data_IF_363524253443
#
_entry.id   IF_363524253443
#
_cell.length_a   1.000
_cell.length_b   1.000
_cell.length_c   1.000
_cell.angle_alpha   90.00
_cell.angle_beta   90.00
_cell.angle_gamma   90.00
#
_symmetry.space_group_name_H-M   'P 1'
#
loop_
_entity.id
_entity.type
_entity.pdbx_description
1 polymer ?
#
# COMPACT_ATOMS: atom_id res chain seq x y z
N UNK A 1 19.17 6.26 -12.21
CA UNK A 1 17.69 6.71 -11.09
C UNK A 1 16.85 5.62 -11.00
N UNK A 2 16.45 4.89 -12.28
CA UNK A 2 15.68 3.82 -12.21
C UNK A 2 15.71 2.40 -11.65
N UNK A 3 16.89 1.99 -11.40
CA UNK A 3 17.85 0.93 -11.16
C UNK A 3 17.65 1.06 -9.52
N UNK A 4 17.57 2.30 -9.04
CA UNK A 4 17.87 2.83 -7.50
C UNK A 4 16.64 2.63 -7.29
N UNK A 5 15.33 3.37 -7.78
CA UNK A 5 14.47 3.39 -7.48
C UNK A 5 13.68 1.91 -6.60
N UNK A 6 13.88 1.09 -8.30
CA UNK A 6 13.37 -0.21 -8.06
C UNK A 6 14.30 -1.26 -7.43
N UNK A 7 15.34 -0.94 -6.86
CA UNK A 7 16.11 -1.49 -5.29
C UNK A 7 15.03 -1.48 -4.38
N UNK A 8 14.97 0.54 -4.20
CA UNK A 8 14.51 0.33 -3.09
C UNK A 8 13.53 0.07 -2.56
N UNK A 9 12.02 0.38 -3.98
CA UNK A 9 10.86 -0.63 -4.06
C UNK A 9 10.89 -2.33 -3.44
N UNK A 10 11.90 -2.80 -4.08
CA UNK A 10 12.17 -4.30 -3.85
C UNK A 10 12.65 -4.59 -2.13
N UNK A 11 13.64 -4.22 -1.66
CA UNK A 11 13.93 -3.90 -0.29
C UNK A 11 13.18 -3.95 0.68
N UNK A 12 11.86 -2.50 0.20
CA UNK A 12 10.86 -2.25 1.04
C UNK A 12 9.86 -3.07 1.13
N UNK A 13 9.78 -3.86 -0.33
CA UNK A 13 8.33 -4.67 -0.89
C UNK A 13 8.61 -6.12 0.23
N UNK A 14 9.85 -6.63 0.05
CA UNK A 14 10.33 -7.64 0.86
C UNK A 14 10.44 -7.48 2.53
N UNK A 15 10.68 -6.43 2.77
CA UNK A 15 10.92 -6.09 4.11
C UNK A 15 9.15 -5.68 4.96
N UNK A 16 8.37 -5.42 4.28
CA UNK A 16 6.96 -5.18 4.33
C UNK A 16 6.09 -6.62 4.38
N UNK A 17 6.87 -7.52 3.10
CA UNK A 17 5.81 -8.84 3.49
C UNK A 17 6.65 -9.55 4.78
N UNK A 18 7.72 -9.37 5.11
CA UNK A 18 7.99 -10.39 6.27
C UNK A 18 7.70 -9.74 7.80
N UNK A 19 7.68 -8.62 7.91
CA UNK A 19 6.93 -8.02 8.98
C UNK A 19 5.54 -8.37 9.17
N UNK A 20 4.46 -8.38 7.80
CA UNK A 20 3.32 -8.21 7.93
C UNK A 20 3.02 -10.04 8.02
N UNK A 21 3.88 -10.87 8.01
CA UNK A 21 4.13 -12.32 8.46
C UNK A 21 4.08 -12.90 9.91
N UNK A 22 5.01 -11.65 10.65
CA UNK A 22 5.44 -11.78 11.40
C UNK A 22 4.37 -10.97 12.59
N UNK A 23 3.95 -9.93 11.92
CA UNK A 23 2.50 -9.62 12.56
C UNK A 23 1.31 -10.54 12.44
N UNK A 24 1.14 -10.83 11.97
CA UNK A 24 0.17 -12.47 11.11
C UNK A 24 0.33 -13.05 12.52
N UNK A 25 1.41 -13.87 12.69
CA UNK A 25 1.83 -14.86 12.96
C UNK A 25 1.62 -14.46 14.87
N UNK A 26 2.49 -13.49 15.23
CA UNK A 26 2.11 -12.82 16.73
C UNK A 26 0.89 -13.01 17.07
N UNK A 27 -0.37 -12.47 15.72
CA UNK A 27 -1.82 -12.01 16.32
C UNK A 27 -2.36 -13.75 16.80
N UNK A 28 -1.83 -14.98 15.14
CA UNK A 28 -2.52 -15.72 15.39
C UNK A 28 -1.99 -16.43 17.00
N UNK A 29 -0.85 -16.35 17.28
CA UNK A 29 -0.45 -17.06 18.87
C UNK A 29 -0.90 -16.54 19.73
N UNK A 30 -1.52 -14.96 19.70
CA UNK A 30 -2.16 -14.23 20.78
C UNK A 30 -3.50 -14.89 21.16
N UNK A 31 -4.26 -15.05 20.11
CA UNK A 31 -5.39 -15.81 19.89
C UNK A 31 -5.53 -17.36 20.43
N UNK A 32 -4.57 -17.98 20.27
CA UNK A 32 -4.32 -19.72 20.79
C UNK A 32 -4.11 -19.15 22.68
N UNK A 33 -3.05 -18.42 22.81
CA UNK A 33 -2.96 -18.48 24.26
C UNK A 33 -3.59 -17.42 25.29
N UNK A 34 -4.56 -17.08 24.60
CA UNK A 34 -5.98 -16.43 25.08
C UNK A 34 -6.82 -17.32 25.31
N UNK A 35 -7.02 -18.64 24.63
CA UNK A 35 -8.11 -19.51 24.45
C UNK A 35 -7.49 -20.46 25.94
N UNK A 36 -6.49 -20.61 25.77
CA UNK A 36 -5.69 -20.62 27.37
C UNK A 36 -5.87 -20.33 28.81
N UNK A 37 -6.45 -18.89 28.56
CA UNK A 37 -6.94 -17.94 29.75
C UNK A 37 -5.34 -17.62 30.15
N UNK A 38 -4.35 -17.47 29.41
CA UNK A 38 -3.06 -16.69 29.78
C UNK A 38 -3.36 -15.31 28.73
N UNK A 39 -3.04 -14.14 29.85
CA UNK A 39 -3.30 -12.52 28.68
C UNK A 39 -1.40 -12.33 28.94
N UNK A 40 -1.07 -12.25 27.44
CA UNK A 40 0.00 -11.97 27.05
C UNK A 40 0.63 -10.08 26.61
N UNK A 41 -0.07 -9.24 27.63
CA UNK A 41 -0.37 -8.20 26.93
C UNK A 41 0.79 -7.46 26.03
N UNK A 42 2.11 -7.92 26.30
CA UNK A 42 3.02 -7.59 25.56
C UNK A 42 3.42 -7.50 24.38
N UNK A 43 2.44 -8.63 23.42
CA UNK A 43 2.37 -9.35 22.28
C UNK A 43 1.79 -8.22 22.02
N UNK A 44 1.07 -7.92 22.51
CA UNK A 44 -0.39 -6.71 21.64
C UNK A 44 -0.01 -5.60 21.68
N UNK A 45 1.09 -5.06 22.29
CA UNK A 45 2.02 -3.60 21.70
C UNK A 45 2.84 -4.45 20.97
N UNK A 46 3.68 -5.18 20.79
CA UNK A 46 4.05 -5.51 19.75
C UNK A 46 3.62 -5.79 18.04
N UNK A 47 2.43 -6.07 18.19
CA UNK A 47 2.31 -6.00 16.98
C UNK A 47 1.45 -5.24 16.56
N UNK A 48 0.92 -3.86 17.71
CA UNK A 48 0.25 -2.79 17.62
C UNK A 48 1.88 -1.92 16.97
N UNK A 49 2.84 -1.71 17.21
CA UNK A 49 4.11 -0.98 16.93
C UNK A 49 4.44 -1.84 15.62
N UNK A 50 5.19 -2.94 15.53
CA UNK A 50 5.11 -3.29 14.18
C UNK A 50 4.48 -3.16 13.27
N UNK A 51 3.15 -2.92 13.15
CA UNK A 51 1.90 -2.26 12.08
C UNK A 51 2.29 -0.73 11.77
N UNK A 52 2.65 -0.22 12.97
CA UNK A 52 2.78 1.10 12.75
C UNK A 52 3.92 1.25 12.00
N UNK A 53 5.29 0.96 12.20
CA UNK A 53 6.44 1.06 11.58
C UNK A 53 6.42 0.05 10.17
N UNK A 54 4.88 -1.10 9.80
CA UNK A 54 4.94 -1.47 8.51
C UNK A 54 4.52 -0.40 7.51
N UNK A 55 3.00 0.14 8.02
CA UNK A 55 2.55 1.80 7.49
C UNK A 55 3.24 2.26 6.77
N UNK A 56 3.88 2.89 7.91
CA UNK A 56 4.59 3.97 7.10
C UNK A 56 6.03 3.63 6.47
N UNK A 57 6.49 2.68 6.60
CA UNK A 57 7.69 2.40 5.35
C UNK A 57 7.05 1.90 4.14
N UNK A 58 6.38 1.33 4.00
CA UNK A 58 5.72 0.59 2.74
C UNK A 58 5.06 1.95 2.15
N UNK A 59 4.40 2.90 2.76
CA UNK A 59 3.42 3.46 1.63
C UNK A 59 4.51 4.15 1.06
N UNK A 60 5.32 4.88 0.83
CA UNK A 60 6.17 6.08 0.41
C UNK A 60 6.39 4.42 -1.52
N UNK A 61 6.75 3.38 -1.23
CA UNK A 61 6.26 2.13 -2.44
C UNK A 61 4.71 2.45 -3.11
N UNK A 62 3.68 2.53 -1.85
CA UNK A 62 2.56 2.13 -2.93
C UNK A 62 2.38 3.67 -3.63
N UNK A 63 2.76 5.07 -2.78
CA UNK A 63 2.38 6.86 -3.75
C UNK A 63 3.16 6.20 -5.08
N UNK A 64 4.97 5.61 -5.24
CA UNK A 64 5.59 5.52 -6.39
C UNK A 64 5.02 4.39 -7.34
N UNK A 65 4.01 3.19 -6.77
CA UNK A 65 3.52 2.77 -7.82
C UNK A 65 1.85 3.19 -8.37
N UNK A 66 1.29 4.34 -7.85
CA UNK A 66 0.31 4.75 -8.17
C UNK A 66 -0.93 4.36 -7.48
N UNK A 67 -0.47 3.06 -6.15
CA UNK A 67 -1.57 2.57 -5.27
C UNK A 67 -2.29 3.08 -4.77
N UNK A 68 -1.55 4.37 -4.30
CA UNK A 68 -2.59 5.41 -3.33
C UNK A 68 -4.25 5.52 -3.85
N UNK A 69 -4.61 5.67 -3.05
CA UNK A 69 -6.32 5.39 -3.27
C UNK A 69 -6.82 7.22 -3.51
N UNK A 70 -6.74 7.17 -4.54
CA UNK A 70 -6.90 8.37 -5.75
C UNK A 70 -9.01 8.17 -5.86
N UNK A 71 -9.46 9.67 -5.06
CA UNK A 71 -10.75 9.28 -5.98
C UNK A 71 -10.86 9.59 -7.56
N UNK A 72 -10.55 8.66 -8.08
CA UNK A 72 -10.39 8.81 -9.43
C UNK A 72 -11.57 9.20 -10.12
N UNK A 73 -13.25 8.75 -9.39
CA UNK A 73 -14.35 8.86 -10.30
C UNK A 73 -14.77 10.17 -10.32
N UNK A 74 -14.25 11.17 -9.11
CA UNK A 74 -14.25 13.02 -9.26
C UNK A 74 -13.94 13.09 -10.30
N UNK A 75 -11.72 12.77 -10.55
CA UNK A 75 -11.18 13.22 -11.28
C UNK A 75 -11.66 12.72 -13.19
N UNK A 76 -12.48 11.63 -13.23
CA UNK A 76 -12.70 10.99 -14.72
C UNK A 76 -13.58 11.74 -15.17
N UNK A 77 -14.49 12.66 -14.55
CA UNK A 77 -15.48 13.34 -15.15
C UNK A 77 -14.63 14.62 -16.00
N UNK A 78 -12.97 15.34 -15.47
CA UNK A 78 -12.67 16.14 -16.16
C UNK A 78 -11.88 16.03 -17.63
N UNK A 79 -11.61 16.78 -18.12
CA UNK A 79 -10.64 16.91 -19.67
C UNK A 79 -8.94 16.50 -19.18
N UNK A 80 -8.27 15.21 -20.10
CA UNK A 80 -7.56 14.93 -19.39
C UNK A 80 -6.14 15.71 -19.27
N UNK A 81 -6.21 16.96 -19.58
CA UNK A 81 -5.09 17.95 -18.96
C UNK A 81 -6.11 18.35 -17.51
N UNK A 82 -6.67 19.03 -17.10
CA UNK A 82 -7.31 19.05 -15.97
C UNK A 82 -7.07 18.19 -14.97
N UNK A 83 -7.39 17.04 -15.20
CA UNK A 83 -7.06 15.99 -14.56
C UNK A 83 -5.65 15.75 -14.06
N UNK A 84 -4.62 15.87 -15.21
CA UNK A 84 -3.34 15.70 -14.62
C UNK A 84 -2.87 16.85 -13.64
N UNK A 85 -3.16 18.21 -13.99
CA UNK A 85 -2.95 19.26 -13.16
C UNK A 85 -3.71 19.26 -11.70
N UNK A 86 -4.65 18.72 -11.66
CA UNK A 86 -5.28 18.19 -10.37
C UNK A 86 -4.60 17.23 -9.60
N UNK A 87 -4.24 16.15 -10.06
CA UNK A 87 -3.52 15.03 -9.41
C UNK A 87 -2.19 15.55 -8.88
N UNK A 88 -1.31 16.29 -9.48
CA UNK A 88 0.00 17.00 -9.47
C UNK A 88 -0.59 17.39 -8.00
N UNK A 89 -1.44 18.58 -7.89
CA UNK A 89 -1.74 19.48 -6.68
C UNK A 89 -2.03 19.02 -5.49
N UNK A 90 -2.92 17.71 -5.93
CA UNK A 90 -3.15 16.79 -4.40
C UNK A 90 -1.83 15.86 -3.78
N UNK A 91 -0.81 15.65 -5.09
CA UNK A 91 0.21 15.21 -4.17
C UNK A 91 1.17 16.11 -3.40
N UNK A 92 1.18 17.60 -4.21
CA UNK A 92 2.60 18.81 -3.28
C UNK A 92 1.31 18.73 -1.94
N UNK A 93 0.03 18.80 -2.12
CA UNK A 93 -0.61 19.17 -1.16
C UNK A 93 -0.51 18.10 0.36
N UNK A 94 -0.82 16.74 -0.40
CA UNK A 94 -0.33 15.53 0.46
C UNK A 94 0.99 15.96 0.93
N UNK A 95 1.90 16.45 0.52
CA UNK A 95 3.72 16.31 0.59
C UNK A 95 3.86 17.55 1.68
N UNK A 96 3.03 18.35 1.88
CA UNK A 96 2.65 19.62 2.80
C UNK A 96 1.97 19.07 4.40
N UNK A 97 0.86 18.19 4.13
CA UNK A 97 0.14 17.93 5.27
C UNK A 97 1.39 16.68 5.80
N UNK A 98 1.88 16.15 5.05
CA UNK A 98 2.90 14.73 5.59
C UNK A 98 3.97 16.08 6.27
N UNK A 99 4.62 17.06 5.92
CA UNK A 99 5.50 17.77 6.35
C UNK A 99 4.88 18.53 7.56
N UNK A 100 3.79 18.61 8.36
CA UNK A 100 3.10 18.95 9.13
C UNK A 100 3.19 17.90 10.46
N UNK A 101 3.17 16.59 9.93
CA UNK A 101 2.99 15.49 10.60
C UNK A 101 4.29 15.11 10.65
N UNK A 102 5.27 15.56 10.23
CA UNK A 102 6.78 14.95 10.65
C UNK A 102 6.88 15.93 11.50
N UNK A 103 6.44 18.02 11.46
CA UNK A 103 6.85 18.53 12.42
C UNK A 103 6.24 18.40 13.88
N UNK A 104 5.23 17.47 13.93
CA UNK A 104 4.49 17.00 15.20
C UNK A 104 4.83 16.05 15.67
N UNK A 105 5.19 15.21 14.99
CA UNK A 105 6.37 13.80 15.76
C UNK A 105 7.89 13.97 16.44
N UNK A 106 8.12 14.75 15.67
CA UNK A 106 9.89 16.06 15.85
C UNK A 106 9.78 16.16 17.18
N UNK A 107 8.32 16.86 17.24
CA UNK A 107 8.06 18.17 18.39
C UNK A 107 7.43 16.70 19.52
N UNK A 108 6.97 16.02 19.40
CA UNK A 108 6.36 14.89 20.53
C UNK A 108 7.65 14.33 20.87
N UNK A 109 8.35 13.80 19.78
CA UNK A 109 10.08 13.07 20.61
C UNK A 109 10.68 13.74 21.69
N UNK A 110 10.82 14.89 21.12
CA UNK A 110 11.40 16.00 21.96
C UNK A 110 10.77 16.23 23.83
N UNK A 111 9.92 16.66 23.61
CA UNK A 111 8.89 16.32 24.74
C UNK A 111 8.21 14.51 25.45
N UNK A 112 8.29 13.42 24.53
CA UNK A 112 8.25 12.47 25.18
C UNK A 112 8.59 11.10 25.07
N UNK A 113 9.94 11.52 24.56
CA UNK A 113 11.04 10.61 24.03
C UNK A 113 11.99 9.54 25.34
N UNK A 114 11.74 10.07 26.46
CA UNK A 114 12.04 9.65 27.61
C UNK A 114 10.90 8.58 27.99
N UNK A 115 9.96 8.77 27.04
CA UNK A 115 8.47 7.26 27.83
C UNK A 115 8.65 5.75 27.43
N UNK A 116 9.22 5.06 28.18
CA UNK A 116 9.06 3.50 27.53
C UNK A 116 7.21 3.26 26.93
N UNK A 117 7.58 2.14 26.51
CA UNK A 117 5.82 1.17 26.49
C UNK A 117 5.53 0.96 28.04
N UNK A 118 4.31 0.76 28.25
CA UNK A 118 3.50 0.45 29.73
C UNK A 118 4.10 -0.99 29.86
N UNK A 119 4.12 -2.70 28.70
CA UNK A 119 4.29 -3.58 29.01
C UNK A 119 5.68 -3.61 28.88
N UNK A 120 6.44 -2.89 28.09
CA UNK A 120 7.99 -2.88 27.56
C UNK A 120 9.03 -2.09 27.93
N UNK A 121 9.07 -1.87 29.19
CA UNK A 121 9.98 -0.19 29.56
C UNK A 121 11.40 -0.46 29.48
N UNK A 122 11.81 -1.75 28.63
CA UNK A 122 12.89 -1.56 27.96
C UNK A 122 12.80 -1.23 26.60
N UNK A 123 12.00 -1.18 25.61
CA UNK A 123 11.74 -0.65 24.39
C UNK A 123 10.89 0.67 24.86
N UNK A 124 11.92 1.76 24.38
CA UNK A 124 11.64 3.18 24.22
C UNK A 124 10.72 3.47 22.96
N UNK A 125 9.76 4.32 23.35
CA UNK A 125 9.22 4.53 22.26
C UNK A 125 9.42 5.30 21.10
N UNK A 126 10.68 6.08 21.44
CA UNK A 126 11.42 6.81 20.34
C UNK A 126 11.71 6.05 19.24
N UNK A 127 12.17 4.61 19.62
CA UNK A 127 12.57 3.64 18.52
C UNK A 127 11.73 3.74 17.45
N UNK A 128 10.74 3.42 17.97
CA UNK A 128 9.69 3.17 16.78
C UNK A 128 8.95 4.64 15.86
N UNK A 129 9.46 5.76 16.57
CA UNK A 129 9.25 7.18 16.28
C UNK A 129 10.35 7.21 15.21
N UNK A 130 11.91 6.86 14.81
CA UNK A 130 12.72 7.14 14.48
C UNK A 130 12.27 6.28 12.94
N UNK A 131 11.75 5.35 13.23
CA UNK A 131 11.28 4.88 11.92
C UNK A 131 10.30 5.41 11.11
N UNK A 132 9.39 5.86 11.91
CA UNK A 132 7.96 6.93 11.66
C UNK A 132 8.44 7.81 10.42
N UNK A 133 9.83 8.57 11.31
CA UNK A 133 10.36 9.86 10.96
C UNK A 133 10.69 9.33 9.27
N UNK A 134 11.18 8.49 9.07
CA UNK A 134 11.87 7.71 7.94
C UNK A 134 11.17 7.62 6.66
N UNK A 135 9.67 6.62 6.94
CA UNK A 135 8.45 6.34 6.42
C UNK A 135 8.12 7.77 6.12
N UNK A 136 8.14 8.70 6.57
CA UNK A 136 7.56 10.22 6.67
C UNK A 136 8.18 10.74 5.62
N UNK A 137 9.54 11.12 5.45
CA UNK A 137 10.64 11.60 4.82
C UNK A 137 10.94 10.96 3.46
N UNK A 138 10.77 9.30 3.44
CA UNK A 138 10.44 8.94 2.47
C UNK A 138 9.31 8.81 1.39
N UNK A 139 8.23 8.98 1.91
CA UNK A 139 6.74 9.68 1.69
C UNK A 139 6.37 10.55 1.24
N UNK A 140 7.08 11.97 1.81
CA UNK A 140 7.41 13.16 0.99
C UNK A 140 8.13 13.18 0.04
N UNK A 141 9.20 12.39 -0.14
CA UNK A 141 10.36 12.50 -1.21
C UNK A 141 9.34 11.83 -2.44
N UNK A 142 8.17 10.64 -1.95
CA UNK A 142 7.21 9.96 -2.94
C UNK A 142 6.38 10.75 -3.67
N UNK A 143 6.02 11.07 -2.98
CA UNK A 143 4.66 12.64 -3.58
C UNK A 143 5.64 13.49 -4.19
N UNK A 144 6.49 14.17 -4.14
CA UNK A 144 7.11 15.21 -4.81
C UNK A 144 7.52 14.70 -5.89
N UNK A 145 7.91 13.20 -6.29
CA UNK A 145 8.57 12.46 -7.59
C UNK A 145 7.15 12.32 -8.40
N UNK A 146 6.40 11.41 -7.50
CA UNK A 146 5.17 11.31 -8.17
C UNK A 146 4.20 12.69 -8.76
N UNK A 147 4.13 13.99 -8.08
CA UNK A 147 4.10 14.89 -8.70
C UNK A 147 4.74 15.48 -9.98
N UNK A 148 5.74 15.60 -9.78
CA UNK A 148 6.71 15.96 -11.23
C UNK A 148 6.46 14.75 -12.26
N UNK A 149 6.21 13.64 -11.70
CA UNK A 149 5.95 12.53 -12.93
C UNK A 149 4.58 12.68 -14.04
N UNK A 150 3.54 12.94 -13.17
CA UNK A 150 2.10 13.39 -13.52
C UNK A 150 2.16 14.55 -14.07
N UNK A 151 2.91 15.79 -13.96
CA UNK A 151 2.78 17.08 -14.13
C UNK A 151 3.51 16.79 -15.76
N UNK A 152 4.79 16.28 -15.48
CA UNK A 152 5.46 16.28 -17.02
C UNK A 152 4.92 14.80 -18.18
N UNK A 153 3.79 14.18 -17.63
CA UNK A 153 2.68 13.56 -18.35
C UNK A 153 3.54 12.34 -18.68
N UNK A 154 4.59 11.49 -17.64
CA UNK A 154 5.64 10.73 -17.87
C UNK A 154 4.54 9.21 -17.50
N UNK A 155 3.05 9.35 -16.97
CA UNK A 155 2.55 8.90 -16.37
C UNK A 155 1.36 8.49 -17.19
N UNK A 156 0.46 8.10 -17.43
CA UNK A 156 -0.55 7.88 -17.96
C UNK A 156 -1.21 8.08 -16.86
N UNK A 157 -2.48 8.85 -16.71
CA UNK A 157 -3.58 8.76 -16.11
C UNK A 157 -4.51 8.01 -16.48
N UNK A 158 -4.84 6.77 -16.48
CA UNK A 158 -5.97 5.55 -17.08
C UNK A 158 -6.52 6.09 -15.41
N UNK A 159 -7.84 5.93 -15.81
CA UNK A 159 -9.15 6.15 -15.47
C UNK A 159 -9.22 5.00 -14.17
N UNK A 160 -9.54 4.46 -13.39
CA UNK A 160 -9.57 3.21 -12.13
C UNK A 160 -10.56 2.31 -13.26
N UNK A 161 -11.64 2.85 -13.93
CA UNK A 161 -12.50 1.45 -14.96
C UNK A 161 -11.43 1.67 -16.39
N UNK A 162 -10.91 1.87 -16.11
CA UNK A 162 -9.53 1.37 -17.56
C UNK A 162 -8.21 0.62 -16.74
N UNK A 163 -7.79 0.53 -15.79
CA UNK A 163 -7.31 -0.11 -14.99
C UNK A 163 -7.72 -1.67 -14.36
N UNK A 164 -9.12 -1.30 -14.22
CA UNK A 164 -10.08 -2.79 -14.45
C UNK A 164 -9.90 -3.49 -15.31
N UNK A 165 -10.75 -2.72 -16.50
CA UNK A 165 -10.77 -3.62 -17.68
C UNK A 165 -8.94 -3.91 -17.94
N UNK A 166 -8.05 -3.60 -17.94
CA UNK A 166 -7.16 -3.88 -18.09
C UNK A 166 -6.04 -5.08 -17.36
N UNK A 167 -6.39 -4.75 -16.24
CA UNK A 167 -6.59 -6.34 -15.10
C UNK A 167 -7.46 -7.08 -15.58
N UNK A 168 -8.13 -6.65 -15.55
CA UNK A 168 -9.07 -8.04 -16.53
C UNK A 168 -8.54 -8.85 -17.41
N UNK A 169 -8.22 -8.12 -18.44
CA UNK A 169 -7.88 -8.22 -19.69
C UNK A 169 -5.96 -9.48 -19.51
N UNK A 170 -5.33 -8.75 -18.83
CA UNK A 170 -4.45 -9.32 -18.66
C UNK A 170 -4.17 -10.77 -17.67
N UNK A 171 -5.81 -10.53 -17.34
CA UNK A 171 -5.85 -12.07 -15.71
C UNK A 171 -6.91 -12.70 -16.97
N UNK A 172 -7.18 -12.20 -18.35
CA UNK A 172 -8.10 -13.08 -19.00
C UNK A 172 -6.87 -13.78 -19.81
N UNK A 173 -5.54 -12.93 -20.64
CA UNK A 173 -5.19 -13.63 -21.08
C UNK A 173 -3.88 -14.25 -20.37
N UNK A 174 -3.63 -14.37 -19.21
CA UNK A 174 -2.90 -15.39 -18.27
C UNK A 174 -3.30 -16.70 -17.91
N UNK A 175 -4.89 -16.78 -17.74
CA UNK A 175 -5.95 -17.54 -18.04
C UNK A 175 -6.13 -19.15 -19.13
N UNK A 176 -6.23 -17.72 -19.90
CA UNK A 176 -6.06 -18.37 -21.50
C UNK A 176 -4.68 -18.97 -21.74
N UNK A 177 -3.50 -18.06 -21.42
CA UNK A 177 -2.35 -19.02 -21.59
C UNK A 177 -2.13 -20.27 -20.77
N UNK A 178 -2.62 -20.28 -19.51
CA UNK A 178 -2.68 -21.25 -19.02
C UNK A 178 -3.22 -22.00 -19.12
N UNK A 179 -4.43 -21.89 -19.28
CA UNK A 179 -5.89 -22.96 -19.63
C UNK A 179 -5.56 -23.45 -21.10
N UNK A 180 -5.66 -22.92 -22.23
CA UNK A 180 -5.35 -22.62 -23.42
C UNK A 180 -6.59 -22.52 -24.05
N UNK A 181 -7.51 -21.55 -24.48
CA UNK A 181 -8.83 -21.54 -25.20
C UNK A 181 -9.72 -21.95 -24.70
N UNK A 182 -10.48 -21.85 -23.73
CA UNK A 182 -11.95 -22.42 -23.35
C UNK A 182 -12.43 -21.91 -24.64
N UNK A 183 -12.97 -22.78 -25.80
CA UNK A 183 -13.57 -23.16 -26.98
C UNK A 183 -15.12 -23.07 -26.06
N UNK A 184 -15.50 -21.83 -26.08
CA UNK A 184 -16.99 -21.89 -26.12
C UNK A 184 -18.00 -22.33 -26.62
N UNK A 185 -17.58 -22.40 -28.11
CA UNK A 185 -18.27 -22.88 -29.05
C UNK A 185 -18.90 -23.95 -29.40
N UNK A 186 -18.39 -25.13 -27.95
CA UNK A 186 -18.85 -26.37 -28.04
C UNK A 186 -20.06 -26.53 -27.14
N UNK A 187 -20.84 -25.88 -26.72
CA UNK A 187 -21.57 -25.56 -25.67
C UNK A 187 -23.06 -25.30 -26.82
N UNK A 188 -23.18 -25.24 -28.08
CA UNK A 188 -24.77 -24.75 -28.55
C UNK A 188 -25.23 -26.22 -29.72
N UNK A 189 -23.62 -26.82 -29.85
CA UNK A 189 -24.23 -28.40 -30.59
C UNK A 189 -25.17 -28.99 -29.55
N UNK A 190 -24.67 -29.21 -28.35
CA UNK A 190 -25.45 -30.17 -27.19
C UNK A 190 -26.77 -29.42 -26.76
N UNK A 191 -27.33 -28.67 -27.14
CA UNK A 191 -28.75 -28.16 -27.18
C UNK A 191 -29.81 -28.52 -28.29
N UNK A 192 -29.21 -28.89 -29.74
CA UNK A 192 -30.02 -29.68 -31.19
C UNK A 192 -30.25 -31.13 -30.89
N UNK A 193 -29.21 -31.77 -30.37
CA UNK A 193 -29.28 -32.89 -29.74
C UNK A 193 -30.09 -33.20 -28.19
N UNK A 194 -30.75 -32.52 -27.62
CA UNK A 194 -31.59 -32.51 -26.75
C UNK A 194 -33.16 -32.46 -27.13
N UNK A 195 -33.31 -31.48 -28.09
CA UNK A 195 -34.66 -31.26 -28.66
C UNK A 195 -35.27 -32.38 -29.43
N UNK A 196 -34.38 -33.13 -29.83
CA UNK A 196 -35.15 -34.67 -30.41
C UNK A 196 -34.94 -35.91 -30.00
N UNK A 197 -34.74 -35.74 -28.66
CA UNK A 197 -34.89 -37.26 -28.16
C UNK A 197 -36.09 -37.04 -27.55
#
# INVERSE_FOLDING_TARGET
MKKVRELYERIITHFGAIMMLAIALIICLQIVVRRIGITVSWTEEIARYAFVVLCFMVWPVVILRGGDIVVSVVFDLFPKKFRRIALGVMHILMSFCLGLVLYSILRNIAVSGKVGLVSLRWLKLSYIYYFVVIGLISAIIANFTRAFEVITGRVEVLTDAEKSMAEIETTVEQVENEHGSIDVSRQEDNKEGVEKA
#
